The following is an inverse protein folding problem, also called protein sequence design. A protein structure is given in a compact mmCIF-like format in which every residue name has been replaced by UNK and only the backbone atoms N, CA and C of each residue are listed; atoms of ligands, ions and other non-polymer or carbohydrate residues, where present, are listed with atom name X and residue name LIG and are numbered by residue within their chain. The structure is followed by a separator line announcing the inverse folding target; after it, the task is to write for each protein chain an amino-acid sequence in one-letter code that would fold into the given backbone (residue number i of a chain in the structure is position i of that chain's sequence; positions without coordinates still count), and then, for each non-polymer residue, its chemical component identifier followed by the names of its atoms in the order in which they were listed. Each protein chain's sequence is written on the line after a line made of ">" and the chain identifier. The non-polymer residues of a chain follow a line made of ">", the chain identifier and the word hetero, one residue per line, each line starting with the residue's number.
data_IF_750202682978
#
_entry.id   IF_750202682978
#
_cell.length_a   1.000
_cell.length_b   1.000
_cell.length_c   1.000
_cell.angle_alpha   90.00
_cell.angle_beta   90.00
_cell.angle_gamma   90.00
#
_symmetry.space_group_name_H-M   'P 1'
#
loop_
_entity.id
_entity.type
_entity.pdbx_description
1 polymer ?
#
# COMPACT_ATOMS: atom_id res chain seq x y z
N UNK A 1 -7.54 3.81 1.75
CA UNK A 1 -7.83 3.40 1.04
C UNK A 1 -9.26 2.91 1.03
N UNK A 2 -9.79 2.86 0.05
CA UNK A 2 -11.28 2.27 -0.36
C UNK A 2 -11.41 0.84 -1.37
N UNK A 3 -12.11 -0.34 -0.27
CA UNK A 3 -12.39 -1.39 -0.97
C UNK A 3 -13.66 -1.38 -1.02
N UNK A 4 -13.85 -2.07 -2.02
CA UNK A 4 -15.54 -2.61 -2.48
C UNK A 4 -15.43 -4.51 -3.08
N UNK A 5 -15.34 -4.91 -2.29
CA UNK A 5 -15.17 -6.26 -2.56
C UNK A 5 -16.38 -7.06 -4.04
N UNK A 6 -15.65 -7.91 -4.68
CA UNK A 6 -17.23 -8.21 -6.00
C UNK A 6 -18.42 -9.41 -5.15
N UNK A 7 -19.54 -8.35 -5.42
CA UNK A 7 -20.55 -9.45 -5.35
C UNK A 7 -21.42 -9.61 -6.45
N UNK A 8 -20.95 -10.87 -7.24
CA UNK A 8 -21.75 -11.57 -8.13
C UNK A 8 -23.76 -11.60 -7.90
N UNK A 9 -23.88 -11.89 -6.65
CA UNK A 9 -24.93 -11.86 -6.63
C UNK A 9 -25.99 -10.36 -7.15
N UNK A 10 -24.88 -9.56 -6.56
CA UNK A 10 -25.46 -8.29 -6.04
C UNK A 10 -25.28 -7.19 -7.75
N UNK A 11 -24.37 -7.97 -8.84
CA UNK A 11 -23.68 -7.49 -9.99
C UNK A 11 -22.98 -6.18 -9.72
N UNK A 12 -22.09 -6.57 -8.25
CA UNK A 12 -20.71 -5.45 -8.19
C UNK A 12 -19.84 -5.85 -8.31
N UNK A 13 -18.98 -5.11 -9.23
CA UNK A 13 -17.52 -5.21 -9.38
C UNK A 13 -16.58 -4.44 -8.47
N UNK A 14 -15.39 -5.57 -8.84
CA UNK A 14 -14.14 -5.35 -7.77
C UNK A 14 -13.91 -4.01 -7.64
N UNK A 15 -13.61 -2.84 -6.62
CA UNK A 15 -12.99 -1.49 -6.96
C UNK A 15 -12.35 -1.34 -6.21
N UNK A 16 -11.02 -1.17 -5.91
CA UNK A 16 -10.00 -0.75 -5.01
C UNK A 16 -9.16 0.75 -5.21
N UNK A 17 -8.80 1.72 -4.19
CA UNK A 17 -8.65 3.01 -4.08
C UNK A 17 -7.64 3.05 -3.45
N UNK A 18 -6.29 3.07 -3.91
CA UNK A 18 -5.55 3.30 -3.02
C UNK A 18 -4.96 5.12 -3.31
N UNK A 19 -5.05 5.93 -2.18
CA UNK A 19 -4.45 7.39 -1.88
C UNK A 19 -3.50 7.63 -1.08
N UNK A 20 -2.74 8.37 -1.74
CA UNK A 20 -1.66 8.82 -0.06
C UNK A 20 -2.25 9.86 0.82
N UNK A 21 -2.35 9.06 1.84
CA UNK A 21 -2.23 9.99 2.75
C UNK A 21 -1.85 11.39 2.74
N UNK A 22 -0.65 11.78 2.36
CA UNK A 22 0.17 13.09 2.25
C UNK A 22 0.92 12.51 1.37
N UNK A 23 1.67 13.61 0.50
CA UNK A 23 2.86 13.48 -0.53
C UNK A 23 3.59 14.73 -0.20
N UNK A 24 5.20 14.68 0.00
CA UNK A 24 5.89 15.44 0.46
C UNK A 24 5.77 16.65 -1.08
N UNK A 25 5.92 17.71 -0.52
CA UNK A 25 6.00 18.89 -1.37
C UNK A 25 7.19 18.83 -2.19
N UNK A 26 7.57 19.45 -3.79
CA UNK A 26 9.16 19.36 -4.23
C UNK A 26 9.67 20.45 -3.53
N UNK A 27 11.10 19.98 -2.96
CA UNK A 27 11.79 21.00 -2.28
C UNK A 27 11.69 21.30 -0.88
N UNK A 28 10.90 20.04 -0.29
CA UNK A 28 11.27 19.96 1.14
C UNK A 28 12.37 19.91 1.78
N UNK A 29 12.88 20.59 2.86
CA UNK A 29 13.62 21.02 3.21
C UNK A 29 14.13 20.27 4.36
N UNK A 30 13.24 19.47 4.74
CA UNK A 30 13.84 18.15 5.46
C UNK A 30 13.95 16.91 4.77
N UNK A 31 13.53 16.91 3.31
CA UNK A 31 14.60 15.82 2.46
C UNK A 31 15.73 16.29 2.12
N UNK A 32 17.04 15.43 2.24
CA UNK A 32 18.12 15.64 2.25
C UNK A 32 18.46 14.53 1.57
N UNK A 33 19.33 14.39 0.22
CA UNK A 33 20.51 13.40 -0.35
C UNK A 33 21.36 13.44 0.49
N UNK A 34 21.70 12.16 1.45
CA UNK A 34 23.04 11.88 2.07
C UNK A 34 23.86 11.57 0.80
N UNK A 35 24.27 10.89 0.46
CA UNK A 35 24.98 10.66 -0.40
C UNK A 35 25.00 10.35 -2.12
N UNK A 36 25.53 10.58 -3.02
CA UNK A 36 25.15 9.66 -4.27
C UNK A 36 26.17 9.01 -4.80
N UNK A 37 26.02 8.08 -5.33
CA UNK A 37 27.56 7.70 -5.91
C UNK A 37 26.98 6.76 -6.94
N UNK A 38 28.05 6.67 -8.12
CA UNK A 38 27.77 6.64 -9.30
C UNK A 38 28.96 5.16 -9.87
N UNK A 39 28.58 4.13 -10.00
CA UNK A 39 29.60 2.73 -10.16
C UNK A 39 28.66 2.00 -10.76
N UNK A 40 29.34 1.54 -11.94
CA UNK A 40 28.90 0.82 -13.11
C UNK A 40 27.95 0.73 -13.50
N UNK A 41 27.45 2.17 -14.07
CA UNK A 41 26.70 2.91 -14.87
C UNK A 41 25.33 2.94 -13.77
N UNK A 42 25.44 2.77 -12.82
CA UNK A 42 24.11 2.97 -12.19
C UNK A 42 24.38 4.14 -10.74
N UNK A 43 23.63 5.11 -11.23
CA UNK A 43 23.39 6.04 -9.49
C UNK A 43 22.59 5.81 -8.89
N UNK A 44 23.36 5.42 -7.63
CA UNK A 44 23.02 5.19 -6.60
C UNK A 44 22.83 6.47 -5.44
N UNK A 45 21.40 7.26 -4.80
CA UNK A 45 20.91 8.01 -3.95
C UNK A 45 20.70 7.69 -2.47
N UNK A 46 20.91 7.69 -1.87
CA UNK A 46 20.40 7.59 -0.60
C UNK A 46 19.92 8.86 -0.16
N UNK A 47 18.57 8.43 0.01
CA UNK A 47 17.66 9.73 0.33
C UNK A 47 17.46 9.78 1.80
N UNK A 48 17.66 10.72 2.76
CA UNK A 48 17.10 10.50 4.36
C UNK A 48 15.78 12.18 4.48
N UNK A 49 14.84 11.44 5.36
CA UNK A 49 13.94 12.47 5.71
C UNK A 49 13.79 12.43 7.46
N UNK A 50 13.75 14.03 7.91
CA UNK A 50 14.07 13.83 8.83
C UNK A 50 12.24 14.21 9.35
N UNK A 51 12.14 13.65 9.80
CA UNK A 51 10.30 13.44 10.66
C UNK A 51 10.23 14.72 11.90
N UNK A 52 9.01 15.81 11.40
CA UNK A 52 8.79 16.75 12.21
C UNK A 52 8.10 15.85 13.69
N UNK A 53 8.86 16.65 14.78
CA UNK A 53 7.88 16.35 16.23
C UNK A 53 6.24 15.86 16.10
N UNK A 54 5.66 17.33 15.01
CA UNK A 54 4.45 17.26 14.87
C UNK A 54 4.08 16.12 14.10
N UNK A 55 4.82 15.19 13.66
CA UNK A 55 4.61 13.72 12.81
C UNK A 55 5.04 13.15 13.50
N UNK A 56 5.74 12.61 14.44
CA UNK A 56 5.73 11.88 15.37
C UNK A 56 5.23 10.69 15.65
N UNK A 57 3.83 11.37 16.93
CA UNK A 57 2.81 10.66 17.34
C UNK A 57 1.87 9.76 16.51
N UNK A 58 1.88 10.70 14.74
CA UNK A 58 1.26 9.79 13.98
C UNK A 58 2.14 8.73 12.90
N UNK A 59 3.77 8.54 13.21
CA UNK A 59 4.35 7.44 12.34
C UNK A 59 4.49 5.90 14.00
N UNK A 60 4.69 7.01 15.31
CA UNK A 60 4.64 6.02 15.68
C UNK A 60 3.25 5.35 16.56
N UNK A 61 1.85 5.94 16.20
CA UNK A 61 0.76 5.38 16.16
C UNK A 61 0.50 4.31 15.23
N UNK A 62 1.41 3.83 14.23
CA UNK A 62 1.82 2.53 13.39
C UNK A 62 2.50 1.62 13.85
N UNK A 63 3.56 1.81 14.92
CA UNK A 63 4.23 0.41 15.66
C UNK A 63 3.73 -0.10 16.55
N UNK A 64 2.28 0.23 16.70
CA UNK A 64 1.36 -0.60 17.96
C UNK A 64 1.08 -1.64 17.80
N UNK A 65 1.38 -2.94 18.75
CA UNK A 65 1.22 -4.82 18.66
C UNK A 65 0.00 -5.10 17.69
N UNK A 66 -1.39 -3.86 18.18
CA UNK A 66 -2.66 -4.03 17.71
C UNK A 66 -3.04 -4.04 16.24
N UNK A 67 -2.11 -3.34 15.15
CA UNK A 67 -2.20 -3.10 13.93
C UNK A 67 -1.91 -4.34 13.56
N UNK A 68 -2.56 -5.22 12.68
CA UNK A 68 -1.66 -6.39 12.09
C UNK A 68 -1.35 -5.87 11.26
N UNK A 69 -0.08 -6.91 11.07
CA UNK A 69 1.03 -7.25 9.90
C UNK A 69 0.46 -8.19 8.32
N UNK A 70 0.27 -7.57 7.34
CA UNK A 70 0.24 -8.76 6.20
C UNK A 70 1.26 -8.82 5.41
N UNK A 71 1.44 -9.66 4.59
CA UNK A 71 2.44 -9.59 3.55
C UNK A 71 1.53 -10.69 2.09
N UNK A 72 1.14 -10.40 0.85
CA UNK A 72 0.66 -10.30 -0.43
C UNK A 72 1.98 -10.14 -1.55
N UNK A 73 1.76 -10.99 -2.13
CA UNK A 73 2.31 -10.67 -3.95
C UNK A 73 1.27 -9.67 -4.51
N UNK A 74 1.65 -9.14 -5.05
CA UNK A 74 0.97 -8.24 -6.57
C UNK A 74 2.25 -8.10 -7.98
N UNK A 75 0.61 -8.05 -8.41
CA UNK A 75 1.43 -7.85 -9.88
C UNK A 75 1.22 -6.68 -11.00
N UNK A 76 2.25 -6.12 -11.75
CA UNK A 76 1.67 -5.09 -12.48
C UNK A 76 2.77 -5.38 -13.90
N UNK A 77 2.01 -4.39 -15.05
CA UNK A 77 2.41 -4.36 -16.34
C UNK A 77 4.36 -4.24 -16.43
N UNK A 78 5.32 -5.19 -16.89
CA UNK A 78 6.44 -4.06 -17.32
C UNK A 78 6.11 -3.10 -18.25
N UNK A 79 5.40 -3.48 -19.42
CA UNK A 79 5.58 -2.23 -20.33
C UNK A 79 5.44 -0.58 -20.07
N UNK A 80 4.58 -0.96 -18.85
CA UNK A 80 4.26 0.28 -18.13
C UNK A 80 4.94 1.44 -17.39
N UNK A 81 6.37 0.62 -17.35
CA UNK A 81 7.59 1.03 -16.52
C UNK A 81 7.09 1.67 -15.02
N UNK A 82 7.30 3.14 -14.56
CA UNK A 82 6.99 3.13 -13.32
C UNK A 82 5.71 3.31 -13.05
N UNK A 83 4.95 3.17 -13.67
CA UNK A 83 3.44 2.93 -13.22
C UNK A 83 3.15 1.42 -13.59
N UNK A 84 3.48 0.65 -13.86
CA UNK A 84 3.67 -0.82 -13.28
C UNK A 84 4.14 -1.37 -12.44
N UNK A 85 5.18 -0.81 -11.68
CA UNK A 85 6.07 -1.01 -10.45
C UNK A 85 4.81 -0.31 -9.49
N UNK A 86 4.12 0.69 -9.81
CA UNK A 86 2.98 1.39 -9.00
C UNK A 86 2.01 0.54 -9.09
N UNK A 87 1.22 0.17 -10.10
CA UNK A 87 0.36 -0.89 -10.28
C UNK A 87 0.89 -1.93 -9.07
N UNK A 88 1.90 -2.73 -9.34
CA UNK A 88 2.28 -4.27 -8.64
C UNK A 88 2.17 -3.95 -6.70
N UNK A 89 2.68 -2.29 -6.47
CA UNK A 89 2.99 -2.08 -5.69
C UNK A 89 1.10 -2.37 -5.09
N UNK A 90 0.19 -1.56 -5.33
CA UNK A 90 -1.19 -1.39 -4.97
C UNK A 90 -1.88 -2.37 -4.94
N UNK A 91 -1.84 -3.76 -6.39
CA UNK A 91 -1.80 -4.92 -6.00
C UNK A 91 -1.70 -5.66 -4.98
N UNK A 92 -0.49 -5.35 -4.23
CA UNK A 92 -0.22 -6.23 -3.52
C UNK A 92 -0.49 -5.80 -1.71
N UNK A 93 -1.10 -4.53 -2.17
CA UNK A 93 -1.47 -4.16 -0.59
C UNK A 93 -3.19 -4.70 -0.92
N UNK A 94 -3.63 -4.75 -2.14
CA UNK A 94 -5.16 -4.98 -2.40
C UNK A 94 -5.22 -6.26 -1.80
N UNK A 95 -4.20 -7.25 -1.99
CA UNK A 95 -4.50 -8.67 -2.17
C UNK A 95 -3.98 -8.94 -0.61
N UNK A 96 -3.24 -8.01 0.07
CA UNK A 96 -3.02 -7.90 1.66
C UNK A 96 -4.07 -8.16 2.05
N UNK A 97 -5.02 -6.89 2.12
CA UNK A 97 -6.19 -6.71 2.63
C UNK A 97 -7.27 -7.80 2.23
N UNK A 98 -7.44 -8.18 1.30
CA UNK A 98 -8.29 -9.21 0.85
C UNK A 98 -7.89 -10.48 1.91
N UNK A 99 -6.66 -11.00 2.00
CA UNK A 99 -6.12 -12.28 2.73
C UNK A 99 -6.36 -12.01 3.73
N UNK A 100 -6.41 -10.44 4.46
CA UNK A 100 -6.47 -10.46 5.54
C UNK A 100 -8.27 -10.45 6.38
N UNK A 101 -9.17 -9.84 5.32
CA UNK A 101 -10.36 -9.95 5.61
C UNK A 101 -11.22 -10.76 5.36
N UNK A 102 -11.17 -11.76 3.96
CA UNK A 102 -11.70 -13.11 3.96
C UNK A 102 -11.85 -14.21 4.67
N UNK A 103 -10.94 -14.57 5.55
CA UNK A 103 -11.30 -15.30 6.76
C UNK A 103 -12.19 -14.90 7.69
N UNK A 104 -12.36 -13.26 8.16
CA UNK A 104 -12.89 -12.68 9.14
C UNK A 104 -14.07 -11.80 9.18
N UNK A 105 -14.43 -11.98 7.72
CA UNK A 105 -15.81 -11.63 7.21
C UNK A 105 -16.40 -12.54 6.78
N UNK A 106 -17.80 -12.88 7.53
CA UNK A 106 -18.33 -13.71 6.89
C UNK A 106 -19.51 -13.61 5.76
N UNK A 107 -20.11 -12.00 5.62
CA UNK A 107 -21.11 -11.54 5.47
C UNK A 107 -20.33 -10.34 3.87
N UNK A 108 -19.70 -10.37 2.82
CA UNK A 108 -19.72 -9.82 1.81
C UNK A 108 -20.46 -8.29 2.76
N UNK A 109 -19.28 -6.80 3.39
CA UNK A 109 -19.61 -6.20 2.78
C UNK A 109 -19.59 -4.85 2.17
N UNK A 110 -20.39 -3.95 2.44
CA UNK A 110 -20.80 -3.37 0.80
C UNK A 110 -19.24 -2.00 0.48
N UNK A 111 -18.79 -2.07 1.30
CA UNK A 111 -17.47 -0.84 1.59
C UNK A 111 -16.62 -1.30 2.87
N UNK A 112 -15.23 -0.94 2.57
CA UNK A 112 -14.63 -1.02 3.74
C UNK A 112 -13.39 0.07 3.50
N UNK A 113 -13.07 0.97 4.63
CA UNK A 113 -12.50 2.11 4.35
C UNK A 113 -11.56 1.73 5.35
N UNK A 114 -10.44 2.63 5.09
CA UNK A 114 -8.98 2.50 6.27
C UNK A 114 -7.75 3.50 5.72
N UNK A 115 -6.65 2.64 6.57
CA UNK A 115 -5.26 3.27 6.10
C UNK A 115 -4.30 2.04 6.22
N UNK A 116 -3.56 1.92 5.28
CA UNK A 116 -1.82 1.25 4.90
C UNK A 116 -1.21 1.82 5.17
N UNK A 117 -0.03 1.26 5.81
CA UNK A 117 1.52 1.89 6.08
C UNK A 117 2.59 0.41 5.55
N UNK A 118 3.48 1.13 4.79
CA UNK A 118 4.16 -0.52 4.33
C UNK A 118 5.39 -0.15 5.47
N UNK A 119 5.22 -1.42 6.16
CA UNK A 119 6.11 -1.59 7.53
C UNK A 119 7.22 -2.11 6.78
N UNK A 120 7.97 -1.90 6.23
CA UNK A 120 9.06 -2.18 5.35
C UNK A 120 9.57 -1.84 3.67
N UNK A 121 10.46 -1.98 3.02
CA UNK A 121 10.71 -1.76 1.60
C UNK A 121 10.08 -3.13 0.39
N UNK A 122 9.18 -2.85 0.02
CA UNK A 122 8.96 -3.34 -0.96
C UNK A 122 9.28 -4.11 -1.61
N UNK A 123 9.93 -5.99 -1.82
CA UNK A 123 10.41 -6.38 -3.09
C UNK A 123 9.87 -6.84 -4.05
N UNK A 124 10.62 -6.14 -5.14
CA UNK A 124 10.11 -5.98 -6.64
C UNK A 124 10.74 -6.21 -7.60
N UNK A 125 10.81 -7.69 -8.10
CA UNK A 125 11.19 -8.39 -9.19
C UNK A 125 10.76 -8.50 -10.65
N UNK A 126 11.30 -8.30 -11.57
CA UNK A 126 10.44 -8.71 -13.20
C UNK A 126 10.69 -10.23 -13.66
N UNK A 127 9.39 -10.87 -14.02
CA UNK A 127 8.99 -12.41 -14.15
C UNK A 127 7.81 -12.05 -15.08
N UNK A 128 8.18 -12.69 -16.33
CA UNK A 128 7.12 -13.32 -17.45
C UNK A 128 6.81 -11.88 -17.90
N UNK A 129 7.53 -10.80 -18.02
CA UNK A 129 6.87 -9.63 -18.52
C UNK A 129 5.81 -8.62 -17.48
N UNK A 130 5.85 -9.56 -16.29
CA UNK A 130 5.43 -8.27 -15.04
C UNK A 130 6.77 -7.72 -14.15
N UNK A 131 5.96 -6.90 -13.54
CA UNK A 131 6.69 -6.48 -11.97
C UNK A 131 5.82 -7.09 -11.28
N UNK A 132 6.85 -8.24 -10.15
CA UNK A 132 5.90 -8.79 -9.18
C UNK A 132 6.60 -8.54 -7.98
N UNK A 133 5.54 -7.45 -7.17
CA UNK A 133 5.62 -6.98 -5.90
C UNK A 133 5.59 -7.69 -4.23
N UNK A 134 6.68 -8.23 -3.64
CA UNK A 134 5.51 -8.52 -2.27
C UNK A 134 6.46 -7.36 -1.30
N UNK A 135 5.26 -6.93 -0.76
CA UNK A 135 5.23 -5.70 0.27
C UNK A 135 4.45 -6.16 1.78
N UNK A 136 5.21 -5.94 3.12
CA UNK A 136 4.91 -6.23 4.01
C UNK A 136 4.15 -4.87 4.52
N UNK A 137 2.99 -5.04 4.85
CA UNK A 137 1.91 -3.81 5.15
C UNK A 137 1.04 -4.01 6.48
N UNK A 138 1.47 -2.77 7.26
CA UNK A 138 0.86 -2.70 8.73
C UNK A 138 -0.83 -2.08 8.08
N UNK A 139 -2.08 -2.62 8.26
CA UNK A 139 -3.68 -2.46 8.41
C UNK A 139 -3.76 -1.92 9.71
N UNK A 140 -4.76 -0.52 9.00
CA UNK A 140 -5.27 0.13 10.05
C UNK A 140 -6.99 0.28 9.47
N UNK A 141 -8.24 -0.42 9.82
CA UNK A 141 -9.13 -0.67 9.58
C UNK A 141 -10.25 0.50 9.79
N UNK A 142 -10.94 1.25 9.39
CA UNK A 142 -11.49 2.38 10.31
C UNK A 142 -12.97 2.38 9.98
N UNK A 143 -13.72 1.81 9.17
CA UNK A 143 -14.77 1.44 9.09
C UNK A 143 -15.12 0.38 7.82
N UNK A 144 -16.22 -0.54 8.24
CA UNK A 144 -16.64 -1.62 7.78
C UNK A 144 -18.34 -1.16 7.28
N UNK A 145 -18.81 -1.12 6.24
CA UNK A 145 -20.03 -0.99 5.81
C UNK A 145 -20.85 -1.82 5.15
N UNK A 146 -21.88 -2.21 6.33
CA UNK A 146 -22.54 -3.59 5.89
C UNK A 146 -23.95 -3.50 4.79
N UNK A 147 -24.20 -4.29 3.85
CA UNK A 147 -25.63 -3.96 3.24
C UNK A 147 -26.78 -3.35 4.27
N UNK A 148 -27.28 -2.42 4.10
CA UNK A 148 -28.34 -1.91 4.68
C UNK A 148 -29.65 -2.83 4.35
N UNK A 149 -30.41 -4.08 5.39
CA UNK A 149 -31.57 -4.48 4.66
C UNK A 149 -32.47 -3.39 5.06
N UNK A 150 -33.20 -3.13 3.75
CA UNK A 150 -34.59 -2.79 3.69
C UNK A 150 -35.54 -3.44 4.11
#
# INVERSE_FOLDING_TARGET
>A
FDYIPKDIDREIDEEFSLKPVYTLPWGDQRLSVSTGAYEDGRYTAELRYDISEEQMPWVSSWDTNILPDVTAAGEGSLYEGFEGKKEAIENSVKESLRSYLRPRIYDKPSRISGKARLAGIPYIIMDEGKYRCTAKITLRIDEILEYRAY
#
